data_IF_062825977682
#
_entry.id   IF_062825977682
#
_cell.length_a   1.000
_cell.length_b   1.000
_cell.length_c   1.000
_cell.angle_alpha   90.00
_cell.angle_beta   90.00
_cell.angle_gamma   90.00
#
_symmetry.space_group_name_H-M   'P 1'
#
loop_
_entity.id
_entity.type
_entity.pdbx_description
1 polymer ?
#
# COMPACT_ATOMS: atom_id res chain seq x y z
N UNK A 1 13.11 -1.79 -5.37
CA UNK A 1 13.70 -1.66 -4.22
C UNK A 1 12.37 -1.53 -3.47
N UNK A 2 12.10 -0.86 -2.21
CA UNK A 2 10.31 -1.26 -1.53
C UNK A 2 10.61 0.14 -0.10
N UNK A 3 9.53 0.75 -0.42
CA UNK A 3 9.42 1.40 0.72
C UNK A 3 8.01 1.47 1.42
N UNK A 4 7.72 1.48 3.00
CA UNK A 4 7.00 0.94 4.06
C UNK A 4 6.67 1.56 4.92
N UNK A 5 5.67 2.86 4.73
CA UNK A 5 5.26 3.31 5.64
C UNK A 5 3.46 3.43 6.10
N UNK A 6 3.08 4.42 7.09
CA UNK A 6 1.84 4.48 7.53
C UNK A 6 1.45 5.34 6.34
N UNK A 7 -0.39 5.15 5.75
CA UNK A 7 -0.88 6.12 5.09
C UNK A 7 -0.70 7.64 5.13
N UNK A 8 -0.81 8.33 6.18
CA UNK A 8 -0.17 9.52 6.57
C UNK A 8 1.62 9.74 5.98
N UNK A 9 2.09 9.19 6.35
CA UNK A 9 3.36 9.27 5.82
C UNK A 9 3.49 8.90 4.42
N UNK A 10 3.19 8.51 3.59
CA UNK A 10 2.89 8.05 2.40
C UNK A 10 2.28 9.39 1.59
N UNK A 11 1.30 9.96 2.17
CA UNK A 11 1.01 11.12 1.89
C UNK A 11 1.78 12.54 2.06
N UNK A 12 2.57 12.74 2.65
CA UNK A 12 3.60 13.24 2.53
C UNK A 12 4.73 13.40 1.84
N UNK A 13 5.48 12.16 1.86
CA UNK A 13 6.10 11.61 0.53
C UNK A 13 5.56 12.27 -0.75
N UNK A 14 4.37 11.80 -1.20
CA UNK A 14 3.71 12.22 -2.26
C UNK A 14 3.54 13.75 -2.62
N UNK A 15 3.04 14.39 -1.39
CA UNK A 15 3.30 15.75 -1.25
C UNK A 15 5.07 16.61 -1.47
N UNK A 16 5.73 15.70 -1.29
CA UNK A 16 7.17 15.96 -1.38
C UNK A 16 7.40 15.26 -2.89
N UNK A 17 7.13 15.41 -3.84
CA UNK A 17 7.40 14.62 -5.32
C UNK A 17 7.57 13.15 -5.42
N UNK A 18 7.69 12.27 -4.29
CA UNK A 18 8.03 10.69 -4.64
C UNK A 18 7.69 10.88 -6.32
N UNK A 19 6.19 10.82 -6.61
CA UNK A 19 6.13 10.01 -7.65
C UNK A 19 6.24 10.91 -9.03
N UNK A 20 6.61 12.52 -9.00
CA UNK A 20 7.02 13.07 -9.91
C UNK A 20 8.29 12.84 -10.94
N UNK A 21 8.27 12.96 -11.73
CA UNK A 21 8.69 12.68 -13.35
C UNK A 21 9.85 13.11 -13.28
N UNK A 22 10.44 12.54 -14.14
CA UNK A 22 12.05 12.13 -13.90
C UNK A 22 12.86 11.76 -12.40
N UNK A 23 12.01 11.62 -11.27
CA UNK A 23 12.42 11.22 -10.26
C UNK A 23 12.77 9.70 -10.23
N UNK A 24 13.04 8.87 -9.22
CA UNK A 24 13.21 8.01 -8.79
C UNK A 24 11.60 7.41 -7.90
N UNK A 25 11.38 6.23 -8.28
CA UNK A 25 9.97 5.81 -8.14
C UNK A 25 10.38 4.30 -7.52
N UNK A 26 9.90 4.23 -5.83
CA UNK A 26 10.02 3.12 -5.31
C UNK A 26 9.28 1.88 -6.28
N UNK A 27 9.88 0.96 -6.80
CA UNK A 27 9.06 -0.51 -7.34
C UNK A 27 7.97 -0.83 -6.33
N UNK A 28 7.82 -0.72 -5.30
CA UNK A 28 6.59 -1.32 -4.22
C UNK A 28 6.68 0.03 -3.20
N UNK A 29 5.77 0.07 -3.30
CA UNK A 29 4.79 1.32 -2.10
C UNK A 29 3.70 0.35 -1.33
N UNK A 30 4.49 0.82 0.24
CA UNK A 30 3.36 -0.44 1.26
C UNK A 30 2.98 0.78 2.13
N UNK A 31 1.86 0.47 2.14
CA UNK A 31 0.86 1.05 3.32
C UNK A 31 -0.05 0.28 4.23
N UNK A 32 0.53 0.53 5.37
CA UNK A 32 -0.07 -0.12 6.44
C UNK A 32 -0.38 1.01 7.80
N UNK A 33 -0.47 -0.20 9.16
CA UNK A 33 -1.00 0.79 10.28
C UNK A 33 -1.87 1.90 10.77
N UNK A 34 -2.57 2.08 9.79
CA UNK A 34 -3.53 3.01 9.24
C UNK A 34 -4.42 2.43 8.24
N UNK A 35 -6.02 2.95 8.48
CA UNK A 35 -6.66 2.95 7.85
C UNK A 35 -6.22 3.69 6.32
N UNK A 36 -6.71 3.13 5.17
CA UNK A 36 -5.70 3.51 3.78
C UNK A 36 -6.77 4.15 3.70
N UNK A 37 -6.94 5.70 3.25
CA UNK A 37 -7.79 6.60 2.66
C UNK A 37 -8.15 6.02 1.19
N UNK A 38 -9.34 6.34 0.50
CA UNK A 38 -9.75 5.62 -0.76
C UNK A 38 -9.18 6.68 -1.71
N UNK A 39 -8.83 7.79 -1.96
CA UNK A 39 -8.09 8.79 -2.64
C UNK A 39 -6.33 8.45 -2.65
N UNK A 40 -5.73 8.01 -1.61
CA UNK A 40 -4.39 7.75 -1.43
C UNK A 40 -4.41 6.43 -2.25
N UNK A 41 -5.45 5.03 -2.31
CA UNK A 41 -4.99 4.09 -2.57
C UNK A 41 -5.39 4.35 -4.19
N UNK A 42 -6.22 5.20 -4.99
CA UNK A 42 -6.54 5.51 -6.00
C UNK A 42 -5.30 5.55 -6.79
N UNK A 43 -4.70 6.71 -6.34
CA UNK A 43 -3.39 7.51 -6.71
C UNK A 43 -2.64 6.51 -6.56
N UNK A 44 -2.06 5.91 -5.49
CA UNK A 44 -0.90 4.72 -5.46
C UNK A 44 -1.30 3.89 -7.19
N UNK A 45 -2.64 2.94 -6.67
CA UNK A 45 -2.67 2.37 -8.29
C UNK A 45 -2.37 2.71 -9.90
N UNK A 46 -2.91 4.01 -9.68
CA UNK A 46 -2.75 4.73 -11.17
C UNK A 46 -1.28 5.47 -11.43
N UNK A 47 -0.28 4.83 -10.65
CA UNK A 47 1.33 5.09 -11.17
C UNK A 47 1.87 4.53 -11.41
N UNK A 48 2.37 4.57 -12.59
CA UNK A 48 2.13 3.19 -13.99
C UNK A 48 3.85 2.66 -13.73
N UNK A 49 4.53 2.53 -12.72
CA UNK A 49 6.05 2.42 -12.20
C UNK A 49 5.92 1.82 -10.62
N UNK A 50 5.03 1.35 -10.60
CA UNK A 50 4.53 1.25 -8.70
C UNK A 50 3.83 0.07 -8.32
N UNK A 51 4.48 -0.64 -7.48
CA UNK A 51 3.37 -2.15 -7.19
C UNK A 51 2.69 -2.07 -6.01
N UNK A 52 1.40 -1.15 -5.56
CA UNK A 52 0.80 -0.88 -3.96
C UNK A 52 0.70 -2.14 -3.39
N UNK A 53 0.96 -1.92 -2.29
CA UNK A 53 0.13 -2.88 -1.31
C UNK A 53 -0.41 -2.01 0.12
N UNK A 54 -1.26 -2.32 0.14
CA UNK A 54 -2.04 -2.26 1.67
C UNK A 54 -2.20 -3.60 2.62
N UNK A 55 -1.25 -3.54 3.78
CA UNK A 55 -1.05 -4.00 4.52
C UNK A 55 -1.65 -4.07 6.21
N UNK A 56 -2.11 -5.37 6.72
CA UNK A 56 -2.54 -5.17 7.60
C UNK A 56 -2.36 -6.28 8.56
N UNK A 57 -1.78 -6.15 10.00
CA UNK A 57 -1.59 -6.61 11.28
C UNK A 57 -1.18 -6.15 12.40
N UNK A 58 -2.16 -6.55 13.36
CA UNK A 58 -1.53 -5.92 14.63
C UNK A 58 -0.53 -6.50 15.60
N UNK A 59 0.14 -5.89 15.89
CA UNK A 59 1.36 -6.17 17.36
C UNK A 59 1.18 -7.77 17.73
N UNK A 60 -0.03 -8.21 18.02
CA UNK A 60 0.02 -9.96 18.82
C UNK A 60 0.01 -10.77 17.32
N UNK A 61 0.54 -10.06 16.05
CA UNK A 61 0.60 -11.11 14.63
C UNK A 61 2.04 -11.05 14.44
N UNK A 62 1.90 -11.53 13.07
CA UNK A 62 3.61 -11.60 12.62
C UNK A 62 4.10 -10.10 11.62
N UNK A 63 3.88 -9.28 12.30
CA UNK A 63 4.10 -8.35 11.89
C UNK A 63 2.77 -7.57 10.76
N UNK A 64 2.37 -8.42 10.03
CA UNK A 64 1.25 -8.27 9.14
C UNK A 64 0.04 -9.86 8.92
N UNK A 65 -0.99 -9.68 9.06
CA UNK A 65 -1.70 -10.82 8.83
C UNK A 65 -2.48 -10.98 7.37
N UNK A 66 -2.77 -9.80 6.85
CA UNK A 66 -3.96 -9.57 5.61
C UNK A 66 -2.71 -8.50 4.72
N UNK A 67 -3.57 -8.50 3.61
CA UNK A 67 -2.87 -7.87 2.94
C UNK A 67 -4.15 -7.92 1.74
N UNK A 68 -3.83 -6.09 0.84
CA UNK A 68 -4.65 -6.11 -0.35
C UNK A 68 -3.67 -5.45 -1.44
N UNK A 69 -4.09 -6.09 -2.72
CA UNK A 69 -3.43 -5.66 -4.38
C UNK A 69 -4.52 -4.88 -4.75
N UNK A 70 -3.97 -3.88 -5.63
CA UNK A 70 -4.82 -3.56 -6.47
C UNK A 70 -5.89 -4.60 -7.62
N UNK A 71 -6.82 -4.73 -7.62
CA UNK A 71 -7.80 -5.25 -8.15
C UNK A 71 -8.77 -5.01 -9.68
N UNK A 72 -9.70 -5.22 -9.89
CA UNK A 72 -9.86 -5.67 -10.96
C UNK A 72 -10.03 -3.50 -11.58
N UNK A 73 -10.82 -2.73 -10.31
CA UNK A 73 -10.21 -1.32 -9.97
C UNK A 73 -9.85 -1.02 -8.72
N UNK A 74 -9.55 0.33 -8.71
CA UNK A 74 -9.47 0.60 -6.85
C UNK A 74 -10.17 0.85 -6.29
N UNK A 75 -11.38 0.63 -6.19
CA UNK A 75 -12.05 0.71 -5.55
C UNK A 75 -12.65 -0.77 -5.33
N UNK A 76 -11.74 -1.77 -6.01
CA UNK A 76 -12.61 -3.31 -5.66
C UNK A 76 -11.06 -3.96 -5.18
N UNK A 77 -10.10 -3.65 -4.51
CA UNK A 77 -8.62 -4.09 -3.92
C UNK A 77 -8.77 -5.78 -4.01
N UNK A 78 -8.17 -6.74 -4.00
CA UNK A 78 -7.93 -7.98 -3.92
C UNK A 78 -6.96 -8.50 -2.69
N UNK A 79 -8.02 -9.10 -2.05
CA UNK A 79 -7.48 -8.84 0.00
C UNK A 79 -6.76 -10.16 -0.50
N UNK A 80 -6.22 -10.65 0.67
CA UNK A 80 -5.60 -12.13 1.23
C UNK A 80 -4.79 -11.94 2.09
N UNK A 81 -5.06 -13.45 2.93
CA UNK A 81 -4.10 -13.79 3.70
C UNK A 81 -2.95 -13.75 3.59
N UNK A 82 -2.10 -13.50 5.04
CA UNK A 82 -0.79 -13.91 4.28
C UNK A 82 -0.40 -15.26 4.67
N UNK A 83 0.31 -15.63 3.84
CA UNK A 83 0.93 -17.67 3.60
C UNK A 83 0.79 -17.75 5.33
N UNK A 84 -0.44 -19.05 5.79
CA UNK A 84 -0.42 -19.61 6.84
C UNK A 84 -1.61 -19.06 8.04
N UNK A 85 -1.63 -17.54 7.78
CA UNK A 85 -2.74 -16.66 8.49
C UNK A 85 -4.01 -17.18 7.40
N UNK A 86 -4.68 -16.55 9.17
CA UNK A 86 -6.52 -17.14 8.58
C UNK A 86 -6.80 -15.81 8.87
N UNK A 87 -8.20 -15.71 8.16
CA UNK A 87 -9.37 -14.38 8.84
C UNK A 87 -10.96 -15.39 8.67
N UNK A 88 -11.24 -14.86 9.68
CA UNK A 88 -12.82 -15.32 9.79
C UNK A 88 -13.26 -14.33 10.18
#
# INVERSE_FOLDING_TARGET
>A
DYLDVTPSYAEALLAEGLLDEGRHHPAHIVVGGETVPPALWERLTEAAAVHPVNLYGPTETTVDAYYWVPGETAARPDGRPVRGSRVY
#
